data_IF_368471503236
#
_entry.id   IF_368471503236
#
_cell.length_a   1.000
_cell.length_b   1.000
_cell.length_c   1.000
_cell.angle_alpha   90.00
_cell.angle_beta   90.00
_cell.angle_gamma   90.00
#
_symmetry.space_group_name_H-M   'P 1'
#
loop_
_entity.id
_entity.type
_entity.pdbx_description
1 polymer ?
#
# COMPACT_ATOMS: atom_id res chain seq x y z
N UNK A 1 3.36 -9.74 14.20
CA UNK A 1 3.04 -8.28 13.08
C UNK A 1 1.76 -7.67 13.76
N UNK A 2 2.15 -6.71 13.83
CA UNK A 2 1.18 -5.73 14.41
C UNK A 2 -0.02 -5.39 13.04
N UNK A 3 -1.04 -5.25 13.57
CA UNK A 3 -1.78 -5.12 12.39
C UNK A 3 -2.70 -3.41 13.14
N UNK A 4 -1.80 -2.40 13.80
CA UNK A 4 -2.81 -1.49 14.57
C UNK A 4 -2.76 -0.76 13.47
N UNK A 5 -1.62 -0.29 12.70
CA UNK A 5 -1.59 0.26 11.44
C UNK A 5 -2.40 0.88 10.30
N UNK A 6 -3.10 -0.81 10.45
CA UNK A 6 -4.00 -0.78 9.37
C UNK A 6 -5.69 0.40 9.65
N UNK A 7 -5.55 0.35 8.78
CA UNK A 7 -7.55 1.19 8.96
C UNK A 7 -8.41 0.32 8.55
N UNK A 8 -9.78 0.42 9.67
CA UNK A 8 -10.56 -1.07 9.41
C UNK A 8 -11.16 -0.90 8.05
N UNK A 9 -10.85 -0.17 7.19
CA UNK A 9 -11.24 -0.08 5.92
C UNK A 9 -10.80 -1.02 4.69
N UNK A 10 -9.55 -0.88 5.17
CA UNK A 10 -8.41 -1.56 4.49
C UNK A 10 -8.75 -3.55 4.59
N UNK A 11 -8.71 -3.83 6.29
CA UNK A 11 -9.21 -4.67 6.43
C UNK A 11 -10.80 -5.65 5.99
N UNK A 12 -11.71 -4.75 6.24
CA UNK A 12 -12.72 -4.58 5.45
C UNK A 12 -12.65 -5.11 3.89
N UNK A 13 -11.86 -4.71 3.46
CA UNK A 13 -11.67 -4.69 1.57
C UNK A 13 -11.04 -6.31 1.69
N UNK A 14 -10.69 -7.29 2.34
CA UNK A 14 -9.92 -8.09 2.25
C UNK A 14 -11.50 -8.87 1.98
N UNK A 15 -12.59 -8.96 2.69
CA UNK A 15 -13.45 -10.20 2.35
C UNK A 15 -14.36 -9.68 1.21
N UNK A 16 -14.10 -8.67 0.75
CA UNK A 16 -14.66 -8.50 -1.15
C UNK A 16 -13.93 -8.80 -1.60
N UNK A 17 -12.65 -9.31 -1.47
CA UNK A 17 -11.81 -9.93 -2.76
C UNK A 17 -12.70 -11.47 -3.09
N UNK A 18 -12.67 -11.66 -4.28
CA UNK A 18 -13.11 -12.91 -4.95
C UNK A 18 -12.41 -14.11 -4.50
N UNK A 19 -13.28 -15.16 -4.55
CA UNK A 19 -12.03 -16.76 -4.71
C UNK A 19 -10.64 -16.50 -5.40
N UNK A 20 -9.78 -17.19 -4.42
CA UNK A 20 -8.41 -17.07 -5.02
C UNK A 20 -8.28 -17.64 -6.24
N UNK A 21 -9.08 -18.13 -6.74
CA UNK A 21 -8.58 -18.81 -8.41
C UNK A 21 -8.79 -17.70 -9.26
N UNK A 22 -9.63 -16.75 -8.76
CA UNK A 22 -10.36 -15.55 -9.90
C UNK A 22 -8.59 -14.65 -9.95
N UNK A 23 -8.77 -14.26 -10.95
CA UNK A 23 -7.90 -13.27 -10.97
C UNK A 23 -8.17 -11.93 -10.58
N UNK A 24 -7.51 -10.48 -9.91
CA UNK A 24 -7.82 -9.64 -9.43
C UNK A 24 -6.62 -8.83 -9.27
N UNK A 25 -6.95 -7.59 -9.61
CA UNK A 25 -6.09 -6.19 -10.16
C UNK A 25 -6.78 -5.35 -8.82
N UNK A 26 -5.50 -4.87 -7.79
CA UNK A 26 -5.54 -4.24 -6.49
C UNK A 26 -5.24 -2.82 -7.20
N UNK A 27 -5.80 -1.64 -6.77
CA UNK A 27 -6.11 -0.23 -6.85
C UNK A 27 -5.31 0.39 -5.64
N UNK A 28 -4.19 0.38 -5.46
CA UNK A 28 -4.08 1.66 -3.93
C UNK A 28 -3.32 2.66 -4.20
N UNK A 29 -3.40 3.65 -3.62
CA UNK A 29 -2.37 4.90 -3.24
C UNK A 29 -1.02 4.66 -2.69
N UNK A 30 -0.06 5.40 -2.92
CA UNK A 30 1.05 5.69 -2.04
C UNK A 30 0.58 5.37 -0.75
N UNK A 31 1.24 5.05 0.13
CA UNK A 31 1.31 5.13 1.95
C UNK A 31 1.23 6.68 2.56
N UNK A 32 1.44 6.49 3.42
CA UNK A 32 1.52 7.89 3.81
C UNK A 32 2.91 8.43 3.50
N UNK A 33 2.59 9.77 3.73
CA UNK A 33 3.79 10.80 2.97
C UNK A 33 4.22 11.64 3.83
N UNK A 34 4.95 12.30 3.36
CA UNK A 34 5.42 13.85 4.21
C UNK A 34 4.01 15.20 4.08
N UNK A 35 4.24 15.56 5.03
CA UNK A 35 2.98 17.28 4.80
C UNK A 35 3.37 17.74 3.85
N UNK A 36 2.38 18.01 2.85
CA UNK A 36 2.62 19.15 1.55
C UNK A 36 3.50 21.05 2.77
N UNK A 37 4.42 21.48 2.14
CA UNK A 37 5.18 22.36 2.50
C UNK A 37 4.93 23.74 1.77
N UNK A 38 3.99 24.60 2.78
CA UNK A 38 3.90 26.01 1.97
C UNK A 38 2.34 25.66 1.51
N UNK A 39 2.17 26.53 0.45
CA UNK A 39 0.91 26.29 -0.86
C UNK A 39 1.08 25.49 -1.87
N UNK A 40 0.04 24.77 -2.33
CA UNK A 40 -0.02 24.15 -3.22
C UNK A 40 -0.16 22.37 -3.41
N UNK A 41 0.29 21.98 -4.46
CA UNK A 41 0.49 20.67 -4.28
C UNK A 41 1.38 20.22 -4.18
N UNK A 42 1.16 18.83 -3.60
CA UNK A 42 2.51 18.03 -2.77
C UNK A 42 3.91 17.74 -4.40
N UNK A 43 4.52 17.71 -4.38
CA UNK A 43 5.46 17.59 -5.39
C UNK A 43 6.35 16.26 -5.29
N UNK A 44 7.07 16.26 -6.23
CA UNK A 44 7.52 14.61 -6.74
C UNK A 44 8.65 13.98 -5.33
N UNK A 45 9.03 15.10 -4.57
CA UNK A 45 9.89 15.28 -3.50
C UNK A 45 9.51 14.95 -2.35
N UNK A 46 8.16 14.65 -1.78
CA UNK A 46 7.77 14.48 -0.47
C UNK A 46 7.95 12.77 -0.49
N UNK A 47 8.45 12.46 0.22
CA UNK A 47 8.63 11.07 0.49
C UNK A 47 7.78 10.15 1.46
N UNK A 48 7.81 9.05 1.44
CA UNK A 48 7.05 8.32 2.50
C UNK A 48 7.46 8.82 3.89
N UNK A 49 6.64 8.99 5.12
CA UNK A 49 6.95 8.98 6.62
C UNK A 49 7.45 7.94 6.90
N UNK A 50 7.82 7.40 8.45
CA UNK A 50 8.71 6.51 8.67
C UNK A 50 7.13 5.42 9.36
N UNK A 51 6.16 6.01 9.36
CA UNK A 51 4.86 5.28 9.90
C UNK A 51 4.42 4.86 8.52
N UNK A 52 4.25 5.73 7.24
CA UNK A 52 3.36 5.26 6.10
C UNK A 52 4.71 3.99 5.66
N UNK A 53 6.06 4.30 5.72
CA UNK A 53 6.33 3.20 5.12
C UNK A 53 6.40 1.51 5.98
N UNK A 54 6.12 1.96 7.05
CA UNK A 54 5.65 0.37 8.39
C UNK A 54 4.22 0.39 7.65
N UNK A 55 3.26 0.65 7.33
CA UNK A 55 1.77 0.56 7.01
C UNK A 55 2.05 -0.14 5.62
N UNK A 56 3.06 0.19 5.01
CA UNK A 56 2.93 -0.36 3.90
C UNK A 56 3.19 -1.80 3.83
N UNK A 57 4.35 -2.10 4.63
CA UNK A 57 5.23 -3.41 5.16
C UNK A 57 4.19 -4.01 5.55
N UNK A 58 3.04 -3.68 6.25
CA UNK A 58 1.93 -4.64 6.91
C UNK A 58 1.08 -4.99 6.23
N UNK A 59 0.38 -4.08 5.57
CA UNK A 59 -0.21 -4.26 4.31
C UNK A 59 0.21 -5.06 3.42
N UNK A 60 1.42 -5.50 2.71
CA UNK A 60 1.54 -6.53 1.76
C UNK A 60 1.21 -7.53 2.52
N UNK A 61 2.20 -7.50 3.88
CA UNK A 61 2.07 -8.91 4.45
C UNK A 61 0.80 -9.39 4.99
N UNK A 62 0.08 -8.72 5.61
CA UNK A 62 -1.64 -8.94 5.45
C UNK A 62 -1.89 -9.12 4.32
N UNK A 63 -2.13 -8.89 3.22
CA UNK A 63 -2.57 -9.45 2.11
C UNK A 63 -1.99 -10.68 1.77
N UNK A 64 -0.55 -11.08 2.09
CA UNK A 64 -0.30 -12.16 1.27
C UNK A 64 -0.48 -13.70 2.40
N UNK A 65 -0.42 -12.65 3.77
CA UNK A 65 -1.14 -13.95 4.60
C UNK A 65 -2.62 -14.85 4.86
N UNK A 66 -3.12 -13.40 4.75
CA UNK A 66 -4.85 -13.18 4.82
C UNK A 66 -5.27 -14.20 3.59
N UNK A 67 -4.92 -13.78 2.38
CA UNK A 67 -5.68 -14.11 1.12
C UNK A 67 -4.98 -15.41 0.27
N UNK A 68 -3.57 -15.44 0.86
CA UNK A 68 -3.15 -16.87 0.47
C UNK A 68 -2.44 -16.29 -1.27
N UNK A 69 -2.69 -15.16 -1.55
CA UNK A 69 -2.05 -14.60 -3.01
C UNK A 69 -0.86 -14.07 -2.76
N UNK A 70 -0.59 -14.31 -3.99
CA UNK A 70 1.05 -13.59 -4.32
C UNK A 70 0.98 -12.62 -5.48
N UNK A 71 1.44 -11.56 -5.66
CA UNK A 71 1.82 -10.48 -6.71
C UNK A 71 2.52 -10.72 -7.26
N UNK A 72 1.77 -10.88 -8.95
CA UNK A 72 2.53 -11.99 -9.63
C UNK A 72 3.35 -10.40 -10.57
N UNK A 73 2.46 -9.22 -10.88
CA UNK A 73 2.73 -7.90 -11.30
C UNK A 73 2.49 -6.79 -10.32
N UNK A 74 3.46 -6.12 -10.59
CA UNK A 74 3.13 -4.77 -9.90
C UNK A 74 3.71 -3.28 -9.93
N UNK A 75 3.18 -2.49 -10.40
CA UNK A 75 2.61 -1.28 -11.60
C UNK A 75 2.85 -0.24 -10.94
N UNK A 76 3.69 0.81 -11.01
CA UNK A 76 3.23 1.94 -10.15
C UNK A 76 3.58 3.48 -10.96
N UNK A 77 3.33 4.67 -10.67
CA UNK A 77 3.98 5.70 -10.67
C UNK A 77 5.15 6.00 -10.74
N UNK A 78 5.87 6.70 -11.53
CA UNK A 78 7.29 6.79 -11.31
C UNK A 78 7.50 7.89 -10.23
N UNK A 79 6.87 8.18 -9.25
CA UNK A 79 7.05 8.92 -8.39
C UNK A 79 7.73 8.18 -6.92
N UNK A 80 8.90 8.51 -6.65
CA UNK A 80 9.56 7.72 -5.24
C UNK A 80 9.09 7.05 -4.83
N UNK A 81 7.59 7.73 -3.86
CA UNK A 81 6.98 7.37 -3.12
C UNK A 81 5.97 6.31 -3.53
N UNK A 82 5.76 6.09 -5.03
CA UNK A 82 4.38 5.74 -5.32
C UNK A 82 5.67 4.22 -5.31
N UNK A 83 6.82 3.85 -6.20
CA UNK A 83 7.44 2.80 -5.95
C UNK A 83 7.96 2.42 -4.90
N UNK A 84 8.52 3.28 -3.61
CA UNK A 84 8.93 2.97 -2.71
C UNK A 84 7.46 2.37 -1.77
N UNK A 85 5.88 2.56 -1.47
CA UNK A 85 4.95 1.97 -1.38
C UNK A 85 5.04 0.28 -1.71
N UNK A 86 4.95 -0.09 -3.59
CA UNK A 86 5.15 -1.25 -4.21
C UNK A 86 6.03 -1.76 -3.87
N UNK A 87 7.39 -0.95 -3.38
CA UNK A 87 8.54 -2.11 -2.75
C UNK A 87 8.38 -2.68 -1.77
N UNK A 88 7.76 -2.03 -0.58
CA UNK A 88 7.53 -2.40 0.62
C UNK A 88 6.54 -3.21 0.58
N UNK A 89 5.47 -2.93 0.13
CA UNK A 89 4.44 -4.09 0.01
C UNK A 89 4.85 -6.00 -0.62
N UNK A 90 5.60 -5.81 -1.48
CA UNK A 90 6.09 -6.75 -1.87
C UNK A 90 6.57 -8.05 -1.04
#
# INVERSE_FOLDING_TARGET
>A
MSLKLLPPSMLSAIDLLPDVQTPVTLFTRHSIREDVRGQGLAGYDLQLTSQGRDLAQEWGAYLADQTDRMIHHCISSPIQRCIDTAALMI
#
